data_IF_656627087543
#
_entry.id   IF_656627087543
#
_cell.length_a   1.000
_cell.length_b   1.000
_cell.length_c   1.000
_cell.angle_alpha   90.00
_cell.angle_beta   90.00
_cell.angle_gamma   90.00
#
_symmetry.space_group_name_H-M   'P 1'
#
loop_
_entity.id
_entity.type
_entity.pdbx_description
1 polymer ?
#
# COMPACT_ATOMS: atom_id res chain seq x y z
N UNK A 1 -15.77 -39.50 -54.58
CA UNK A 1 -14.91 -39.32 -53.02
C UNK A 1 -14.53 -37.87 -52.81
N UNK A 2 -15.41 -37.53 -51.70
CA UNK A 2 -15.16 -36.39 -51.33
C UNK A 2 -14.90 -36.32 -50.14
N UNK A 3 -13.34 -36.05 -49.78
CA UNK A 3 -13.06 -36.13 -48.19
C UNK A 3 -13.03 -34.91 -47.64
N UNK A 4 -14.05 -34.84 -47.02
CA UNK A 4 -14.56 -33.53 -45.75
C UNK A 4 -13.20 -33.20 -44.67
N UNK A 5 -12.22 -32.40 -44.63
CA UNK A 5 -11.56 -31.76 -43.51
C UNK A 5 -11.97 -31.09 -42.71
N UNK A 6 -12.28 -31.82 -41.41
CA UNK A 6 -13.47 -31.06 -40.38
C UNK A 6 -11.49 -30.36 -39.96
N UNK A 7 -12.30 -28.75 -39.60
CA UNK A 7 -11.39 -27.91 -39.16
C UNK A 7 -11.96 -27.63 -37.84
N UNK A 8 -11.12 -28.42 -36.56
CA UNK A 8 -11.31 -28.32 -35.37
C UNK A 8 -10.86 -26.66 -34.74
N UNK A 9 -11.42 -25.91 -34.83
CA UNK A 9 -11.31 -24.65 -34.22
C UNK A 9 -11.29 -24.75 -32.58
N UNK A 10 -9.47 -24.94 -31.87
CA UNK A 10 -9.65 -24.90 -30.90
C UNK A 10 -9.92 -23.44 -30.01
N UNK A 11 -10.99 -22.98 -29.71
CA UNK A 11 -11.24 -22.11 -28.48
C UNK A 11 -10.07 -22.16 -27.71
N UNK A 12 -9.31 -21.43 -27.55
CA UNK A 12 -8.54 -20.85 -26.56
C UNK A 12 -9.44 -20.21 -25.43
N UNK A 13 -10.04 -20.57 -24.67
CA UNK A 13 -10.29 -20.23 -23.12
C UNK A 13 -9.64 -19.28 -22.51
N UNK A 14 -9.54 -17.84 -22.84
CA UNK A 14 -8.93 -17.08 -22.16
C UNK A 14 -9.19 -17.20 -20.36
N UNK A 15 -8.37 -17.33 -19.87
CA UNK A 15 -8.58 -17.74 -18.12
C UNK A 15 -8.64 -16.02 -17.64
N UNK A 16 -9.75 -15.44 -17.19
CA UNK A 16 -9.69 -14.23 -16.69
C UNK A 16 -8.35 -14.19 -15.65
N UNK A 17 -7.71 -13.37 -16.46
CA UNK A 17 -6.49 -12.77 -15.04
C UNK A 17 -7.11 -11.81 -14.05
N UNK A 18 -7.40 -13.00 -12.96
CA UNK A 18 -8.21 -12.10 -11.86
C UNK A 18 -7.42 -10.43 -11.51
N UNK A 19 -8.12 -9.59 -11.84
CA UNK A 19 -7.42 -8.16 -11.66
C UNK A 19 -6.13 -8.11 -10.15
N UNK A 20 -5.46 -7.93 -10.34
CA UNK A 20 -4.25 -8.00 -9.47
C UNK A 20 -4.13 -7.25 -7.76
N UNK A 21 -4.38 -7.34 -6.97
CA UNK A 21 -4.52 -5.87 -6.09
C UNK A 21 -3.58 -5.09 -6.11
N UNK A 22 -3.13 -3.68 -5.84
CA UNK A 22 -2.40 -3.32 -6.23
C UNK A 22 -0.83 -3.80 -4.84
N UNK A 23 -0.31 -3.57 -5.43
CA UNK A 23 0.85 -4.63 -4.75
C UNK A 23 2.31 -3.24 -4.65
N UNK A 24 2.59 -2.84 -2.95
CA UNK A 24 3.73 -2.78 -2.14
C UNK A 24 5.16 -2.83 -2.11
N UNK A 25 5.84 -3.20 -2.43
CA UNK A 25 7.45 -3.45 -1.70
C UNK A 25 7.76 -2.72 -0.85
N UNK A 26 7.78 -3.21 0.73
CA UNK A 26 8.31 -2.06 2.11
C UNK A 26 9.72 -2.61 2.15
N UNK A 27 10.59 -1.79 1.53
CA UNK A 27 12.35 -2.19 1.97
C UNK A 27 12.62 -1.56 3.02
N UNK A 28 13.02 -2.42 4.01
CA UNK A 28 13.17 -2.18 5.96
C UNK A 28 14.92 -1.82 5.77
N UNK A 29 15.59 -0.65 5.80
CA UNK A 29 16.56 -0.07 6.58
C UNK A 29 16.77 0.87 7.77
N UNK A 30 17.32 -0.53 8.76
CA UNK A 30 17.45 -0.08 10.09
C UNK A 30 19.41 0.42 10.34
N UNK A 31 18.76 1.95 10.88
CA UNK A 31 19.99 2.86 10.77
C UNK A 31 20.75 2.12 12.14
N UNK A 32 22.35 2.18 11.96
CA UNK A 32 22.95 1.96 12.96
C UNK A 32 22.46 2.57 14.43
N UNK A 33 22.49 1.22 15.64
CA UNK A 33 22.08 2.19 17.10
C UNK A 33 20.39 1.99 17.75
N UNK A 34 19.68 1.89 16.49
CA UNK A 34 18.69 1.82 16.42
C UNK A 34 18.30 0.16 17.88
N UNK A 35 17.48 0.35 18.70
CA UNK A 35 17.42 -0.81 19.92
C UNK A 35 15.96 -1.00 19.05
N UNK A 36 15.99 -1.87 18.06
CA UNK A 36 14.71 -3.01 17.78
C UNK A 36 15.22 -4.38 17.14
N UNK A 37 14.52 -5.33 18.00
CA UNK A 37 14.54 -6.84 17.92
C UNK A 37 13.97 -6.89 16.81
N UNK A 38 15.01 -7.83 16.08
CA UNK A 38 14.58 -8.30 14.51
C UNK A 38 12.82 -9.01 14.21
N UNK A 39 12.19 -9.44 15.46
CA UNK A 39 11.24 -10.29 16.14
C UNK A 39 10.04 -9.52 16.22
N UNK A 40 10.53 -8.46 17.23
CA UNK A 40 9.41 -7.47 16.96
C UNK A 40 9.30 -6.57 15.25
N UNK A 41 10.47 -6.57 14.93
CA UNK A 41 10.05 -5.64 13.31
C UNK A 41 9.30 -6.72 12.55
N UNK A 42 9.56 -8.47 12.63
CA UNK A 42 9.18 -9.11 11.82
C UNK A 42 6.81 -9.19 12.28
N UNK A 43 7.49 -8.87 13.35
CA UNK A 43 5.93 -9.38 14.12
C UNK A 43 5.06 -7.54 13.80
N UNK A 44 5.76 -6.51 13.87
CA UNK A 44 5.39 -4.99 13.09
C UNK A 44 5.07 -5.22 11.64
N UNK A 45 6.02 -5.98 10.69
CA UNK A 45 5.53 -5.87 9.11
C UNK A 45 4.36 -7.17 9.57
N UNK A 46 3.81 -7.66 9.79
CA UNK A 46 2.83 -8.45 9.81
C UNK A 46 1.71 -7.95 10.12
N UNK A 47 1.77 -7.26 10.89
CA UNK A 47 0.51 -6.01 11.35
C UNK A 47 0.47 -5.01 10.18
N UNK A 48 1.50 -4.95 9.68
CA UNK A 48 1.58 -3.64 8.55
C UNK A 48 0.86 -4.39 7.02
N UNK A 49 1.23 -5.14 7.20
CA UNK A 49 0.77 -6.08 5.66
C UNK A 49 -1.43 -6.56 6.25
N UNK A 50 -1.19 -6.99 7.18
CA UNK A 50 -2.69 -7.34 7.79
C UNK A 50 -3.63 -5.84 8.01
N UNK A 51 -3.29 -4.93 8.53
CA UNK A 51 -3.68 -3.12 8.11
C UNK A 51 -4.45 -3.14 6.93
N UNK A 52 -3.65 -3.64 5.85
CA UNK A 52 -3.78 -3.13 4.25
C UNK A 52 -4.64 -4.48 3.55
N UNK A 53 -4.53 -5.43 3.82
CA UNK A 53 -4.81 -6.85 3.06
C UNK A 53 -6.25 -6.49 2.49
N UNK A 54 -7.24 -5.56 3.11
CA UNK A 54 -8.46 -5.54 2.38
C UNK A 54 -8.23 -4.38 1.42
N UNK A 55 -7.49 -4.05 0.94
CA UNK A 55 -7.20 -2.68 -0.19
C UNK A 55 -6.15 -2.99 -0.81
N UNK A 56 -5.04 -3.27 -0.32
CA UNK A 56 -3.68 -3.62 -1.24
C UNK A 56 -2.42 -4.73 -0.37
N UNK A 57 -1.96 -5.80 -0.99
CA UNK A 57 -1.26 -6.65 -0.80
C UNK A 57 0.36 -5.31 -0.37
N UNK A 58 0.92 -5.65 0.99
CA UNK A 58 2.04 -5.28 1.59
C UNK A 58 3.09 -6.17 1.61
N UNK A 59 4.09 -6.02 0.77
CA UNK A 59 5.50 -6.98 0.64
C UNK A 59 6.66 -6.09 1.47
N UNK A 60 6.84 -6.55 2.30
CA UNK A 60 7.64 -6.31 3.70
C UNK A 60 9.03 -6.69 3.53
N UNK A 61 10.48 -6.30 3.10
CA UNK A 61 11.71 -7.00 2.83
C UNK A 61 12.49 -6.56 4.16
N UNK A 62 13.61 -7.28 4.47
CA UNK A 62 14.68 -7.02 5.22
C UNK A 62 15.87 -7.17 4.66
N UNK A 63 16.28 -6.03 4.25
CA UNK A 63 17.78 -6.35 3.37
C UNK A 63 17.49 -6.15 1.67
N UNK A 64 18.47 -5.95 1.01
CA UNK A 64 18.55 -6.17 -0.45
C UNK A 64 18.09 -7.13 -0.84
N UNK A 65 16.77 -7.40 -0.83
CA UNK A 65 15.74 -8.36 -1.38
C UNK A 65 15.97 -7.68 -3.33
N UNK A 66 16.15 -9.03 -4.14
CA UNK A 66 15.81 -9.10 -5.54
C UNK A 66 14.41 -8.67 -5.73
N UNK A 67 14.21 -7.73 -6.65
CA UNK A 67 12.87 -7.15 -6.80
C UNK A 67 12.21 -8.24 -7.49
N UNK A 68 11.36 -9.01 -6.72
CA UNK A 68 9.83 -9.78 -7.32
C UNK A 68 9.06 -8.91 -8.09
N UNK A 69 9.15 -9.88 -9.78
CA UNK A 69 8.41 -9.89 -10.81
C UNK A 69 6.75 -9.55 -10.77
N UNK A 70 6.15 -8.51 -11.18
CA UNK A 70 4.62 -7.75 -10.80
C UNK A 70 5.06 -6.59 -9.42
N UNK A 71 5.78 -6.58 -8.94
CA UNK A 71 5.62 -5.51 -7.93
C UNK A 71 5.44 -3.82 -8.74
N UNK A 72 4.09 -3.27 -8.70
CA UNK A 72 3.78 -1.94 -9.08
C UNK A 72 4.47 -0.84 -8.53
N UNK A 73 4.70 -0.55 -7.19
CA UNK A 73 5.16 0.58 -6.40
C UNK A 73 6.82 -0.37 -5.59
N UNK A 74 7.91 0.30 -5.42
CA UNK A 74 8.72 0.04 -4.24
C UNK A 74 9.19 1.38 -3.13
N UNK A 75 8.60 1.54 -1.89
CA UNK A 75 8.89 2.10 -0.69
C UNK A 75 9.53 2.14 -0.01
N UNK A 76 11.24 3.14 0.39
CA UNK A 76 11.87 2.81 1.41
C UNK A 76 11.63 3.24 2.70
N UNK A 77 11.64 1.89 3.72
CA UNK A 77 11.16 2.23 5.29
C UNK A 77 12.84 2.12 5.61
N UNK A 78 13.04 3.65 6.37
CA UNK A 78 14.20 4.26 7.40
C UNK A 78 13.63 4.21 8.62
N UNK A 79 14.62 3.18 9.62
CA UNK A 79 14.13 3.17 10.84
C UNK A 79 15.17 4.11 11.74
N UNK A 80 14.84 5.06 12.08
CA UNK A 80 16.26 6.02 13.28
C UNK A 80 15.87 6.23 14.31
N UNK A 81 16.71 6.53 15.08
CA UNK A 81 16.40 7.37 16.59
C UNK A 81 16.44 8.76 16.19
N UNK A 82 16.60 9.36 15.36
CA UNK A 82 16.37 10.71 14.96
C UNK A 82 14.85 11.06 15.30
N UNK A 83 14.65 12.61 15.18
CA UNK A 83 13.62 12.51 15.57
C UNK A 83 13.03 13.81 14.23
N UNK A 84 11.92 14.05 14.27
CA UNK A 84 11.36 15.09 13.33
C UNK A 84 11.81 16.68 13.62
N UNK A 85 12.53 17.37 12.80
CA UNK A 85 12.54 18.62 13.26
C UNK A 85 11.95 19.82 13.51
N UNK A 86 11.31 19.94 14.90
CA UNK A 86 10.24 20.82 14.80
C UNK A 86 8.29 20.09 14.88
N UNK A 87 8.74 18.60 15.06
CA UNK A 87 7.54 18.09 15.52
C UNK A 87 8.18 17.12 16.73
N UNK A 88 7.79 17.37 17.65
CA UNK A 88 8.00 16.29 19.19
C UNK A 88 6.83 14.72 19.07
N UNK A 89 5.49 14.85 18.01
CA UNK A 89 4.73 14.06 17.85
C UNK A 89 5.07 13.30 17.32
N UNK A 90 5.22 13.42 15.91
CA UNK A 90 5.46 12.30 14.83
C UNK A 90 6.13 11.10 15.15
N UNK A 91 5.43 9.67 15.37
CA UNK A 91 6.18 8.58 14.98
C UNK A 91 6.94 8.12 13.35
N UNK A 92 6.32 8.75 12.60
CA UNK A 92 6.67 8.65 11.05
C UNK A 92 6.51 9.64 10.30
N UNK A 93 7.02 10.15 8.91
CA UNK A 93 6.85 10.64 8.30
C UNK A 93 7.15 10.44 6.64
N UNK A 94 6.69 11.12 5.68
CA UNK A 94 7.07 10.81 4.55
C UNK A 94 6.86 12.13 4.30
N UNK A 95 7.95 11.93 3.47
CA UNK A 95 8.19 13.49 2.67
C UNK A 95 7.25 13.67 1.48
N UNK A 96 6.97 15.27 0.75
CA UNK A 96 6.44 15.34 -0.29
C UNK A 96 7.02 16.32 -1.30
N UNK A 97 7.34 16.43 -2.22
CA UNK A 97 7.56 17.83 -3.48
C UNK A 97 6.75 17.78 -4.29
N UNK A 98 5.77 19.13 -4.08
CA UNK A 98 4.18 19.54 -4.39
C UNK A 98 3.57 18.68 -3.78
N UNK A 99 2.80 17.68 -4.87
CA UNK A 99 1.76 17.09 -4.05
C UNK A 99 2.00 15.45 -4.26
N UNK A 100 3.28 15.63 -4.56
CA UNK A 100 3.54 14.36 -5.00
C UNK A 100 4.80 13.92 -3.88
N UNK A 101 4.18 12.49 -3.13
CA UNK A 101 4.63 11.76 -2.04
C UNK A 101 6.13 11.51 -2.44
N UNK A 102 7.21 11.26 -1.42
CA UNK A 102 8.62 10.55 -1.97
C UNK A 102 8.31 9.14 -1.67
N UNK A 103 9.40 8.46 -1.95
CA UNK A 103 9.14 6.97 -1.70
C UNK A 103 9.73 6.48 -0.41
N UNK A 104 10.68 7.56 0.29
CA UNK A 104 10.86 7.54 1.66
C UNK A 104 9.95 7.57 3.01
N UNK A 105 9.52 6.58 3.84
CA UNK A 105 9.29 6.83 4.92
C UNK A 105 10.04 7.01 5.94
N UNK A 106 10.06 7.28 6.67
CA UNK A 106 11.37 7.71 8.06
C UNK A 106 10.26 7.16 9.04
N UNK A 107 11.23 6.33 9.88
CA UNK A 107 10.41 5.85 11.40
C UNK A 107 10.94 6.63 12.29
N UNK A 108 10.78 7.25 13.66
CA UNK A 108 11.66 7.38 14.95
C UNK A 108 11.28 6.72 15.50
N UNK A 109 12.14 5.93 15.83
CA UNK A 109 12.35 5.13 17.04
C UNK A 109 12.70 5.67 18.46
N UNK A 110 13.42 6.78 18.47
CA UNK A 110 13.00 7.59 19.90
C UNK A 110 11.33 8.16 20.00
N UNK A 111 10.91 8.66 18.96
CA UNK A 111 9.16 9.06 19.37
C UNK A 111 8.60 8.17 19.65
N UNK A 112 8.83 6.52 19.22
CA UNK A 112 7.89 5.79 19.83
C UNK A 112 7.91 5.23 21.18
N UNK A 113 9.60 4.84 21.31
CA UNK A 113 9.90 4.86 22.86
C UNK A 113 9.54 6.11 23.57
N UNK A 114 9.09 7.23 23.54
CA UNK A 114 9.02 8.14 24.27
C UNK A 114 7.30 8.40 24.45
N UNK A 115 6.76 8.16 23.52
CA UNK A 115 5.20 7.80 23.35
C UNK A 115 4.87 6.56 24.62
N UNK A 116 5.72 5.25 24.50
CA UNK A 116 5.59 4.34 25.43
C UNK A 116 6.17 4.86 26.58
N UNK A 117 6.60 5.96 27.08
CA UNK A 117 7.46 5.44 28.29
C UNK A 117 6.49 6.63 28.89
N UNK A 118 6.17 7.71 28.13
CA UNK A 118 5.03 8.79 28.81
C UNK A 118 3.41 8.49 28.74
N UNK A 119 3.17 7.38 27.75
CA UNK A 119 2.32 7.00 27.66
C UNK A 119 1.27 6.07 28.89
N UNK A 120 0.39 6.26 28.93
CA UNK A 120 -1.00 5.52 29.58
C UNK A 120 -1.86 4.47 28.79
N UNK A 121 -2.13 3.44 29.24
CA UNK A 121 -3.11 2.30 28.71
C UNK A 121 -4.74 2.09 29.69
N UNK A 122 -5.04 2.60 29.45
CA UNK A 122 -6.36 2.15 30.42
C UNK A 122 -6.26 2.80 31.73
N UNK A 123 -5.72 4.33 31.65
CA UNK A 123 -5.12 5.31 33.22
C UNK A 123 -3.86 5.02 33.63
N UNK A 124 -3.64 3.69 33.45
CA UNK A 124 -2.30 2.96 33.80
C UNK A 124 -0.86 3.65 33.32
N UNK A 125 0.11 3.89 33.69
CA UNK A 125 1.47 4.08 32.62
C UNK A 125 1.54 2.79 32.29
N UNK A 126 2.58 2.69 30.99
CA UNK A 126 2.60 1.71 30.01
C UNK A 126 3.49 0.93 30.63
N UNK A 127 4.60 1.44 31.09
CA UNK A 127 5.73 1.14 32.07
C UNK A 127 5.50 0.03 33.07
N UNK A 128 4.44 -0.13 33.17
CA UNK A 128 3.80 -0.86 34.90
C UNK A 128 3.27 -1.52 34.62
N UNK A 129 2.76 -1.93 32.70
CA UNK A 129 2.51 -3.46 32.77
C UNK A 129 3.98 -4.46 32.85
N UNK A 130 3.48 -5.64 32.98
CA UNK A 130 4.60 -6.51 32.25
C UNK A 130 5.19 -5.92 30.76
N UNK A 131 6.34 -6.91 31.07
CA UNK A 131 7.34 -6.39 29.55
C UNK A 131 6.74 -6.76 28.25
N UNK A 132 6.60 -7.79 27.91
CA UNK A 132 5.46 -8.37 27.09
C UNK A 132 4.49 -7.44 26.66
N UNK A 133 3.96 -6.34 27.32
CA UNK A 133 2.63 -5.97 26.80
C UNK A 133 3.86 -4.23 26.66
N UNK A 134 5.00 -4.20 26.68
CA UNK A 134 5.39 -2.71 26.20
C UNK A 134 6.00 -2.97 24.68
N UNK A 135 5.95 -4.76 25.08
CA UNK A 135 6.87 -5.40 23.11
C UNK A 135 5.64 -5.58 22.19
N UNK A 136 4.72 -5.55 22.62
CA UNK A 136 3.24 -5.09 21.78
C UNK A 136 3.24 -4.00 21.45
N UNK A 137 3.09 -3.28 22.95
CA UNK A 137 2.89 -1.50 22.13
C UNK A 137 4.11 -1.09 21.14
N UNK A 138 5.28 -1.50 21.11
CA UNK A 138 6.03 -1.38 20.11
C UNK A 138 5.85 -1.92 18.95
N UNK A 139 5.59 -2.84 18.89
CA UNK A 139 5.36 -3.59 16.92
C UNK A 139 3.56 -2.80 16.61
N UNK A 140 2.95 -2.80 17.34
CA UNK A 140 1.48 -2.23 17.26
C UNK A 140 1.91 -0.64 16.85
N UNK A 141 2.71 0.23 17.51
CA UNK A 141 3.26 1.90 16.92
C UNK A 141 3.73 1.35 15.88
N UNK A 142 4.80 0.73 16.04
CA UNK A 142 5.65 0.86 14.68
C UNK A 142 4.60 0.39 13.81
N UNK A 143 3.91 -0.39 13.48
CA UNK A 143 2.97 -1.10 12.35
C UNK A 143 2.09 -0.05 11.87
N UNK A 144 1.12 1.07 12.88
CA UNK A 144 0.46 1.77 12.30
C UNK A 144 0.79 3.31 12.10
N UNK A 145 2.11 3.34 12.44
CA UNK A 145 3.01 4.54 12.35
C UNK A 145 2.88 4.59 10.71
N UNK A 146 3.75 3.25 10.41
CA UNK A 146 4.12 2.94 9.26
C UNK A 146 3.23 2.71 8.34
N UNK A 147 1.75 2.25 8.70
CA UNK A 147 0.98 2.05 8.10
C UNK A 147 0.05 3.53 7.41
N UNK A 148 0.05 4.30 8.41
CA UNK A 148 -0.38 5.79 8.59
C UNK A 148 0.54 6.74 6.93
N UNK A 149 2.06 6.31 7.01
CA UNK A 149 2.32 6.66 6.08
C UNK A 149 2.23 6.29 4.52
N UNK A 150 1.69 4.68 4.93
CA UNK A 150 1.71 4.38 3.31
C UNK A 150 0.39 5.27 2.92
N UNK A 151 -0.55 5.48 4.08
CA UNK A 151 -1.25 5.88 3.45
C UNK A 151 -1.78 7.04 2.84
N UNK A 152 -0.82 8.36 3.17
CA UNK A 152 -0.21 9.29 2.67
C UNK A 152 0.23 9.04 1.08
N UNK A 153 1.15 8.24 1.18
CA UNK A 153 1.92 7.79 -0.11
C UNK A 153 0.30 7.67 -0.51
N UNK A 154 -0.15 6.44 -1.16
CA UNK A 154 -1.16 6.16 -1.83
C UNK A 154 -2.19 6.57 -1.85
N UNK A 155 -2.66 7.77 -1.14
CA UNK A 155 -3.75 8.38 -1.33
C UNK A 155 -3.28 9.67 -2.07
N UNK A 156 -1.98 9.93 -2.42
CA UNK A 156 -0.88 11.11 -2.54
C UNK A 156 -1.95 12.56 -2.08
N UNK A 157 -1.97 12.47 -0.16
CA UNK A 157 -2.46 13.87 0.38
C UNK A 157 -1.83 13.80 1.78
N UNK A 158 -1.36 14.74 1.98
CA UNK A 158 -0.76 15.36 3.13
C UNK A 158 -2.54 15.22 4.25
N UNK A 159 -3.48 15.36 4.22
CA UNK A 159 -4.31 15.80 4.77
C UNK A 159 -4.80 14.15 5.62
N UNK A 160 -5.18 14.82 6.74
CA UNK A 160 -5.70 13.53 7.76
C UNK A 160 -7.25 13.60 8.27
N UNK A 161 -7.60 12.39 8.18
CA UNK A 161 -9.02 12.31 8.57
C UNK A 161 -8.89 12.68 10.47
N UNK A 162 -10.53 13.02 10.72
CA UNK A 162 -10.69 12.90 12.21
C UNK A 162 -10.45 11.99 12.61
N UNK A 163 -10.75 10.85 11.82
CA UNK A 163 -10.99 9.35 12.80
C UNK A 163 -10.19 8.28 11.52
N UNK A 164 -10.00 6.99 12.18
CA UNK A 164 -9.52 5.81 11.54
C UNK A 164 -7.57 6.07 11.32
N UNK A 165 -7.09 5.02 10.35
CA UNK A 165 -5.91 5.08 10.56
C UNK A 165 -5.47 6.45 10.02
N UNK A 166 -5.75 7.24 9.32
CA UNK A 166 -5.24 8.31 8.71
C UNK A 166 -5.71 9.65 9.63
N UNK A 167 -5.69 9.27 10.90
CA UNK A 167 -5.76 10.72 11.75
C UNK A 167 -4.56 11.27 12.32
N UNK A 168 -4.50 12.25 12.53
CA UNK A 168 -2.93 13.11 12.50
C UNK A 168 -2.73 12.76 13.86
N UNK A 169 -2.67 11.81 15.21
CA UNK A 169 -2.05 11.47 16.18
C UNK A 169 -2.61 10.04 16.96
N UNK A 170 -2.00 9.27 16.99
CA UNK A 170 -2.68 8.27 17.35
C UNK A 170 -1.67 8.16 19.58
N UNK A 171 -2.66 8.26 20.14
CA UNK A 171 -2.93 7.54 21.71
C UNK A 171 -1.98 6.17 21.96
N UNK A 172 -1.52 5.86 23.02
CA UNK A 172 -1.34 4.73 23.48
C UNK A 172 -2.75 3.85 23.27
N UNK A 173 -3.62 4.28 23.93
CA UNK A 173 -5.30 3.49 24.00
C UNK A 173 -5.58 3.15 22.06
N UNK A 174 -5.33 4.31 21.63
CA UNK A 174 -5.22 4.17 20.03
C UNK A 174 -4.63 2.54 19.53
N UNK A 175 -3.44 2.88 19.89
CA UNK A 175 -1.86 1.62 19.89
C UNK A 175 -2.77 0.30 20.01
N UNK A 176 -3.22 0.75 21.28
CA UNK A 176 -3.09 -0.47 22.16
C UNK A 176 -4.60 -1.37 22.21
N UNK A 177 -5.53 -0.88 21.39
CA UNK A 177 -6.70 -1.03 21.18
C UNK A 177 -6.86 -1.33 19.94
N UNK A 178 -7.35 -2.30 19.55
CA UNK A 178 -7.87 -3.64 18.23
C UNK A 178 -7.07 -3.01 16.85
N UNK A 179 -7.58 -2.80 15.92
CA UNK A 179 -7.01 -2.91 14.37
C UNK A 179 -7.82 -1.56 14.05
N UNK A 180 -6.94 -0.71 13.75
CA UNK A 180 -7.65 0.92 13.03
C UNK A 180 -8.42 0.19 12.00
N UNK A 181 -9.65 1.61 12.43
CA UNK A 181 -10.69 1.56 10.62
C UNK A 181 -9.92 2.13 9.81
N UNK A 182 -9.84 1.24 8.55
CA UNK A 182 -9.04 2.06 7.14
C UNK A 182 -9.63 3.49 7.10
N UNK A 183 -10.56 3.86 7.52
CA UNK A 183 -11.16 5.81 7.28
C UNK A 183 -12.24 5.41 5.86
N UNK A 184 -12.39 6.71 5.68
CA UNK A 184 -13.01 6.78 4.36
C UNK A 184 -12.09 7.04 2.57
N UNK A 185 -11.48 7.79 2.64
CA UNK A 185 -9.98 7.97 1.80
C UNK A 185 -9.47 6.80 1.37
N UNK A 186 -9.32 5.96 2.48
CA UNK A 186 -8.77 4.07 1.63
C UNK A 186 -9.89 3.73 1.14
N UNK A 187 -10.53 3.59 1.68
CA UNK A 187 -12.23 2.56 1.04
C UNK A 187 -12.60 3.53 -0.19
N UNK A 188 -12.29 4.50 -0.49
CA UNK A 188 -12.45 5.11 -1.88
C UNK A 188 -11.20 5.24 -2.26
N UNK A 189 -10.05 5.21 -1.98
CA UNK A 189 -9.12 4.39 -3.29
C UNK A 189 -9.33 3.06 -3.55
N UNK A 190 -9.78 2.17 -2.96
CA UNK A 190 -10.07 1.19 -3.11
C UNK A 190 -11.10 0.69 -4.16
N UNK A 191 -11.52 1.33 -3.84
CA UNK A 191 -13.51 0.97 -4.87
C UNK A 191 -12.82 2.13 -6.05
N UNK A 192 -12.12 2.95 -6.57
CA UNK A 192 -11.38 3.44 -8.31
C UNK A 192 -10.73 2.37 -8.34
N UNK A 193 -9.64 1.68 -7.80
CA UNK A 193 -8.68 0.52 -7.83
C UNK A 193 -9.46 -0.46 -8.66
N UNK A 194 -10.72 -1.01 -7.89
CA UNK A 194 -11.41 -2.07 -8.43
C UNK A 194 -12.13 -1.71 -9.39
N UNK A 195 -12.69 -0.49 -9.89
CA UNK A 195 -13.25 -0.13 -11.12
C UNK A 195 -12.65 -0.27 -12.08
N UNK A 196 -11.08 0.74 -11.88
CA UNK A 196 -9.95 0.27 -12.72
C UNK A 196 -9.63 -0.74 -13.53
N UNK A 197 -9.83 -1.72 -12.31
CA UNK A 197 -9.39 -3.31 -12.91
C UNK A 197 -9.92 -3.76 -13.70
N UNK A 198 -11.61 -3.53 -13.32
CA UNK A 198 -12.69 -4.00 -14.09
C UNK A 198 -12.65 -3.39 -15.68
N UNK A 199 -12.18 -1.99 -15.88
CA UNK A 199 -12.55 -1.42 -16.86
C UNK A 199 -11.27 -2.20 -18.13
N UNK A 200 -9.52 -2.21 -17.34
CA UNK A 200 -8.70 -3.04 -18.06
C UNK A 200 -8.93 -4.31 -18.34
N UNK A 201 -9.79 -5.00 -18.03
CA UNK A 201 -10.19 -6.51 -18.07
C UNK A 201 -11.16 -6.99 -18.66
N UNK A 202 -12.20 -5.64 -19.14
CA UNK A 202 -12.60 -5.36 -20.22
C UNK A 202 -12.53 -6.32 -21.40
N UNK A 203 -13.24 -7.34 -22.36
CA UNK A 203 -12.24 -7.68 -23.31
C UNK A 203 -12.93 -6.68 -24.37
N UNK A 204 -11.81 -6.14 -25.07
CA UNK A 204 -11.27 -5.11 -26.26
C UNK A 204 -12.82 -5.63 -27.04
N UNK A 205 -14.05 -4.98 -27.13
CA UNK A 205 -15.20 -5.49 -27.91
C UNK A 205 -14.71 -5.64 -29.51
N UNK A 206 -14.65 -6.05 -30.08
CA UNK A 206 -14.09 -6.23 -31.24
C UNK A 206 -14.71 -5.49 -32.06
N UNK A 207 -13.68 -4.29 -32.37
CA UNK A 207 -14.54 -2.92 -33.22
C UNK A 207 -14.68 -4.02 -34.50
N UNK A 208 -15.69 -4.72 -35.11
CA UNK A 208 -15.91 -5.29 -36.50
C UNK A 208 -15.30 -3.92 -37.43
N UNK A 209 -14.19 -4.58 -38.04
CA UNK A 209 -14.10 -3.80 -39.06
C UNK A 209 -15.09 -3.70 -40.23
N UNK A 210 -15.57 -2.28 -40.50
CA UNK A 210 -17.12 -1.89 -40.92
C UNK A 210 -17.11 -1.80 -42.21
N UNK A 211 -17.60 -3.96 -42.91
CA UNK A 211 -17.79 -4.26 -43.81
C UNK A 211 -18.54 -3.36 -44.58
N UNK A 212 -18.36 -2.60 -45.53
CA UNK A 212 -19.82 -1.67 -46.60
C UNK A 212 -18.80 -0.49 -46.59
N UNK A 213 -18.54 0.05 -47.52
CA UNK A 213 -18.71 0.15 -48.82
C UNK A 213 -18.97 1.32 -49.43
N UNK A 214 -18.16 1.24 -50.47
CA UNK A 214 -18.50 2.87 -51.62
C UNK A 214 -17.19 2.81 -52.42
N UNK A 215 -16.91 2.36 -53.59
CA UNK A 215 -16.27 2.23 -54.78
C UNK A 215 -16.80 3.82 -55.22
N UNK A 216 -16.27 4.85 -55.12
CA UNK A 216 -16.22 5.85 -56.54
C UNK A 216 -15.81 6.18 -57.33
N UNK A 217 -16.22 5.72 -58.28
CA UNK A 217 -15.92 5.62 -59.87
C UNK A 217 -14.98 6.94 -60.61
N UNK A 218 -13.77 6.60 -60.74
CA UNK A 218 -13.01 7.55 -61.85
C UNK A 218 -13.54 7.83 -62.77
N UNK A 219 -14.38 9.27 -63.63
CA UNK A 219 -14.42 9.53 -64.69
C UNK A 219 -12.91 9.84 -65.75
N UNK A 220 -13.04 8.68 -66.52
CA UNK A 220 -12.17 9.01 -67.72
C UNK A 220 -12.79 10.34 -68.00
N UNK A 221 -11.65 11.30 -68.69
CA UNK A 221 -11.99 12.03 -70.24
C UNK A 221 -10.85 12.44 -70.69
N UNK A 222 -10.99 11.70 -71.61
CA UNK A 222 -9.58 11.90 -72.90
C UNK A 222 -9.96 13.72 -73.14
N UNK A 223 -8.81 14.06 -73.42
CA UNK A 223 -8.26 14.90 -74.74
C UNK A 223 -6.98 16.14 -73.78
#
# INVERSE_FOLDING_TARGET
MVAAIGLLLAVAASVPVAPSRPRIQLDVVVEAGVDLARDDLRAAASLIADIWRPVLDVDVSFGSGTVQPGIAERLWLTITNRGLEGDDTGLAWVGFRGDEPLTTVTLSMQAVQRLARDGRWHGRALASYPPHMTRLFLQRAVARAVAHEIGHYVLRSRQHERAGLMRAAFSVDDIMDGVPALGTAIRDYARRNEQRASVASAPALAVEPAAGGKKQSEPSVEN
#
